data_IF_491345215716
#
_entry.id   IF_491345215716
#
_cell.length_a   1.000
_cell.length_b   1.000
_cell.length_c   1.000
_cell.angle_alpha   90.00
_cell.angle_beta   90.00
_cell.angle_gamma   90.00
#
_symmetry.space_group_name_H-M   'P 1'
#
loop_
_entity.id
_entity.type
_entity.pdbx_description
1 polymer ?
#
# COMPACT_ATOMS: atom_id res chain seq x y z
N UNK A 1 -3.11 -5.16 -3.71
CA UNK A 1 -2.11 -4.19 -4.48
C UNK A 1 -2.87 -3.18 -3.97
N UNK A 2 -2.17 -2.00 -3.66
CA UNK A 2 -2.93 -0.69 -3.01
C UNK A 2 -2.39 0.44 -3.96
N UNK A 3 -3.03 1.06 -4.94
CA UNK A 3 -2.53 2.34 -5.53
C UNK A 3 -3.27 3.71 -4.66
N UNK A 4 -2.41 4.96 -5.12
CA UNK A 4 -3.29 6.10 -4.49
C UNK A 4 -3.07 7.14 -5.58
N UNK A 5 -4.57 7.53 -5.95
CA UNK A 5 -4.08 9.13 -6.91
C UNK A 5 -5.13 10.11 -6.26
N UNK A 6 -4.60 11.33 -6.63
CA UNK A 6 -5.38 12.49 -6.46
C UNK A 6 -6.33 12.89 -7.37
N UNK A 7 -7.60 13.53 -6.95
CA UNK A 7 -8.26 14.11 -7.82
C UNK A 7 -8.94 15.87 -7.51
N UNK A 8 -9.77 16.34 -8.46
CA UNK A 8 -9.61 17.84 -8.61
C UNK A 8 -11.59 17.59 -7.98
N UNK A 9 -12.22 18.55 -8.42
CA UNK A 9 -13.58 18.75 -8.28
C UNK A 9 -14.62 18.08 -9.44
N UNK A 10 -15.30 17.40 -9.36
CA UNK A 10 -16.52 16.63 -9.99
C UNK A 10 -16.38 15.69 -10.44
N UNK A 11 -15.58 14.88 -9.29
CA UNK A 11 -15.04 13.73 -9.74
C UNK A 11 -16.32 12.20 -8.75
N UNK A 12 -17.03 13.17 -7.72
CA UNK A 12 -18.20 12.40 -7.12
C UNK A 12 -19.24 11.71 -8.39
N UNK A 13 -19.45 11.89 -9.22
CA UNK A 13 -20.30 11.34 -10.29
C UNK A 13 -19.83 10.14 -10.81
N UNK A 14 -18.04 10.15 -10.99
CA UNK A 14 -17.32 8.74 -11.59
C UNK A 14 -17.77 7.95 -10.58
N UNK A 15 -18.05 7.78 -9.01
CA UNK A 15 -18.04 6.74 -8.13
C UNK A 15 -19.47 6.25 -7.64
N UNK A 16 -20.71 7.31 -8.53
CA UNK A 16 -21.56 7.10 -8.53
C UNK A 16 -22.68 6.52 -9.55
N UNK A 17 -21.75 6.73 -10.63
CA UNK A 17 -22.68 6.05 -11.95
C UNK A 17 -22.42 4.88 -12.20
N UNK A 18 -21.31 4.05 -11.46
CA UNK A 18 -21.38 2.76 -11.20
C UNK A 18 -22.05 2.00 -9.76
N UNK A 19 -22.15 2.80 -9.03
CA UNK A 19 -23.01 1.96 -8.30
C UNK A 19 -24.86 1.44 -8.95
N UNK A 20 -25.00 0.22 -8.78
CA UNK A 20 -26.35 -0.80 -9.55
C UNK A 20 -27.14 0.36 -8.55
N UNK A 21 -28.27 0.50 -9.39
CA UNK A 21 -29.59 0.50 -8.66
C UNK A 21 -30.51 -0.80 -8.18
N UNK A 22 -30.98 -0.29 -7.15
CA UNK A 22 -30.69 -1.34 -5.60
C UNK A 22 -32.18 -2.27 -6.37
N UNK A 23 -32.53 -2.92 -7.34
CA UNK A 23 -33.15 -4.05 -7.48
C UNK A 23 -32.75 -5.11 -7.63
N UNK A 24 -31.59 -5.44 -8.11
CA UNK A 24 -31.33 -6.74 -8.92
C UNK A 24 -31.07 -7.58 -7.70
N UNK A 25 -31.71 -8.56 -7.17
CA UNK A 25 -31.19 -10.40 -6.95
C UNK A 25 -30.10 -10.96 -7.11
N UNK A 26 -29.04 -10.62 -8.46
CA UNK A 26 -27.87 -10.86 -8.67
C UNK A 26 -26.90 -9.82 -8.17
N UNK A 27 -27.26 -9.02 -7.22
CA UNK A 27 -26.18 -8.07 -6.31
C UNK A 27 -24.61 -8.61 -6.52
N UNK A 28 -24.25 -10.15 -6.61
CA UNK A 28 -22.89 -10.22 -7.31
C UNK A 28 -21.88 -9.61 -8.51
N UNK A 29 -22.93 -8.84 -9.60
CA UNK A 29 -22.14 -8.45 -10.56
C UNK A 29 -22.62 -7.12 -11.00
N UNK A 30 -23.14 -6.03 -9.71
CA UNK A 30 -23.47 -4.70 -10.25
C UNK A 30 -22.32 -4.17 -8.82
N UNK A 31 -22.25 -2.88 -8.97
CA UNK A 31 -21.04 -2.73 -7.81
C UNK A 31 -21.89 -2.11 -6.68
N UNK A 32 -21.58 -2.50 -5.43
CA UNK A 32 -21.36 -2.29 -4.69
C UNK A 32 -22.13 -1.06 -3.76
N UNK A 33 -23.63 -0.56 -3.42
CA UNK A 33 -23.66 0.73 -2.88
C UNK A 33 -22.37 0.74 -1.69
N UNK A 34 -21.74 2.52 -1.76
CA UNK A 34 -20.74 2.30 -1.49
C UNK A 34 -21.22 2.75 0.30
N UNK A 35 -20.26 2.53 1.50
CA UNK A 35 -20.08 2.15 2.59
C UNK A 35 -19.28 3.65 3.13
N UNK A 36 -19.47 3.86 4.30
CA UNK A 36 -18.68 4.86 5.35
C UNK A 36 -18.40 4.42 6.28
N UNK A 37 -16.77 4.89 5.95
CA UNK A 37 -15.81 4.25 6.89
C UNK A 37 -15.00 5.37 7.74
N UNK A 38 -14.27 4.74 9.20
CA UNK A 38 -13.09 5.92 9.61
C UNK A 38 -13.96 6.74 10.60
N UNK A 39 -13.60 7.13 11.47
CA UNK A 39 -14.01 7.87 12.79
C UNK A 39 -14.50 9.20 12.21
N UNK A 40 -13.99 10.17 11.26
CA UNK A 40 -14.09 10.63 10.66
C UNK A 40 -15.59 10.92 10.18
N UNK A 41 -16.02 9.86 9.85
CA UNK A 41 -17.36 9.89 9.12
C UNK A 41 -18.46 9.61 10.11
N UNK A 42 -18.04 8.98 11.26
CA UNK A 42 -18.75 9.18 12.89
C UNK A 42 -18.84 10.45 13.19
N UNK A 43 -17.68 11.36 13.17
CA UNK A 43 -18.08 12.38 13.80
C UNK A 43 -19.23 13.53 12.60
N UNK A 44 -19.57 13.36 11.58
CA UNK A 44 -20.30 13.80 10.52
C UNK A 44 -21.78 13.31 10.63
N UNK A 45 -21.79 12.10 11.34
CA UNK A 45 -23.27 11.01 11.69
C UNK A 45 -23.12 9.89 10.00
N UNK A 46 -22.20 9.84 9.66
CA UNK A 46 -22.02 9.06 8.31
C UNK A 46 -21.86 7.94 8.73
N UNK A 47 -22.52 7.11 9.16
CA UNK A 47 -22.59 5.41 9.32
C UNK A 47 -22.94 4.17 8.22
N UNK A 48 -23.82 4.71 7.36
CA UNK A 48 -24.28 3.56 6.91
C UNK A 48 -23.76 3.66 4.93
N UNK A 49 -24.66 3.70 4.02
CA UNK A 49 -24.36 3.86 2.68
C UNK A 49 -24.01 4.97 2.22
N UNK A 50 -23.40 5.20 1.39
CA UNK A 50 -23.25 6.71 0.51
C UNK A 50 -23.86 6.94 0.13
N UNK A 51 -24.98 8.28 0.53
CA UNK A 51 -25.96 8.90 -0.48
C UNK A 51 -25.06 9.97 -1.14
N UNK A 52 -25.50 9.96 -2.31
CA UNK A 52 -25.55 10.94 -3.30
C UNK A 52 -25.45 12.41 -3.03
N UNK A 53 -25.77 12.64 -2.04
CA UNK A 53 -25.97 14.63 -1.73
C UNK A 53 -24.76 14.38 -0.56
N UNK A 54 -24.58 13.19 0.54
CA UNK A 54 -23.66 13.34 1.82
C UNK A 54 -22.47 13.20 0.67
N UNK A 55 -21.89 12.46 -0.04
CA UNK A 55 -20.79 12.44 -0.82
C UNK A 55 -20.56 13.24 -1.41
N UNK A 56 -21.47 14.26 -2.22
CA UNK A 56 -20.67 15.33 -2.76
C UNK A 56 -20.25 16.10 -1.72
N UNK A 57 -21.42 16.54 -0.75
CA UNK A 57 -21.45 18.03 0.26
C UNK A 57 -19.61 17.26 0.46
N UNK A 58 -19.13 16.45 1.18
CA UNK A 58 -17.74 15.90 2.23
C UNK A 58 -16.89 16.37 0.88
N UNK A 59 -16.74 16.37 -0.45
CA UNK A 59 -16.01 16.37 -1.23
C UNK A 59 -15.56 17.85 -1.67
N UNK A 60 -17.21 18.67 -1.75
CA UNK A 60 -16.85 19.82 -1.82
C UNK A 60 -16.59 20.86 0.09
N UNK A 61 -16.25 19.68 0.59
CA UNK A 61 -16.40 20.44 2.15
C UNK A 61 -17.29 21.17 2.97
N UNK A 62 -18.22 20.32 2.85
CA UNK A 62 -19.27 20.74 3.50
C UNK A 62 -19.51 19.56 4.53
N UNK A 63 -20.30 20.24 5.80
CA UNK A 63 -20.97 19.01 6.38
C UNK A 63 -22.13 18.77 6.10
N UNK A 64 -22.22 17.22 5.63
CA UNK A 64 -23.53 16.74 4.72
C UNK A 64 -24.84 17.49 5.48
N UNK A 65 -25.12 17.24 6.85
CA UNK A 65 -26.12 17.71 7.70
C UNK A 65 -26.51 19.43 7.75
N UNK A 66 -25.61 19.99 7.64
CA UNK A 66 -25.65 21.64 7.69
C UNK A 66 -25.49 22.10 6.81
N UNK A 67 -24.40 22.03 5.83
CA UNK A 67 -23.99 22.72 4.72
C UNK A 67 -22.75 23.25 5.00
N UNK A 68 -22.96 23.70 6.14
CA UNK A 68 -21.08 24.47 6.88
C UNK A 68 -20.11 24.43 6.22
N UNK A 69 -19.12 25.11 5.84
CA UNK A 69 -17.75 24.42 5.49
C UNK A 69 -16.96 23.72 6.44
N UNK A 70 -16.52 22.73 6.15
CA UNK A 70 -15.54 21.93 6.99
C UNK A 70 -13.88 22.50 6.43
N UNK A 71 -13.72 23.28 7.46
CA UNK A 71 -12.43 23.96 7.41
C UNK A 71 -12.48 25.11 6.34
N UNK A 72 -11.08 25.86 6.29
CA UNK A 72 -10.97 27.18 4.93
C UNK A 72 -11.61 27.03 3.66
N UNK A 73 -12.30 27.61 3.00
CA UNK A 73 -12.95 27.48 1.48
C UNK A 73 -10.88 28.20 1.02
N UNK A 74 -10.66 27.52 -0.26
CA UNK A 74 -9.93 27.59 -0.71
C UNK A 74 -10.09 27.57 -2.24
N UNK A 75 -10.32 28.35 -3.44
CA UNK A 75 -10.70 28.33 -4.18
C UNK A 75 -9.87 27.95 -5.39
N UNK A 76 -8.85 26.54 -5.01
CA UNK A 76 -7.75 25.95 -5.58
C UNK A 76 -7.97 23.74 -4.66
N UNK A 77 -9.09 24.34 -3.81
CA UNK A 77 -9.26 22.75 -3.09
C UNK A 77 -9.09 21.84 -3.87
N UNK A 78 -8.20 21.12 -3.52
CA UNK A 78 -8.38 19.33 -4.05
C UNK A 78 -9.86 19.01 -3.34
N UNK A 79 -10.54 18.03 -4.13
CA UNK A 79 -11.48 17.13 -3.53
C UNK A 79 -11.13 16.35 -2.64
N UNK A 80 -10.33 15.31 -3.01
CA UNK A 80 -9.85 14.00 -2.08
C UNK A 80 -8.80 13.16 -2.68
N UNK A 81 -8.16 12.41 -2.02
CA UNK A 81 -7.42 11.26 -2.70
C UNK A 81 -8.39 9.87 -2.90
N UNK A 82 -8.11 9.08 -3.59
CA UNK A 82 -8.57 7.84 -3.89
C UNK A 82 -7.56 6.81 -3.98
N UNK A 83 -8.04 5.94 -3.06
CA UNK A 83 -7.65 4.68 -2.45
C UNK A 83 -7.76 3.42 -2.99
N UNK A 84 -7.25 2.81 -4.06
CA UNK A 84 -7.91 1.65 -4.74
C UNK A 84 -7.32 -0.01 -4.06
N UNK A 85 -7.74 -0.75 -3.69
CA UNK A 85 -7.24 -1.78 -3.27
C UNK A 85 -7.59 -3.13 -4.04
N UNK A 86 -6.63 -3.53 -4.61
CA UNK A 86 -6.91 -4.83 -6.03
C UNK A 86 -6.46 -6.34 -5.42
N UNK A 87 -7.55 -6.77 -5.69
CA UNK A 87 -7.22 -8.47 -5.29
C UNK A 87 -6.28 -9.33 -6.21
N UNK A 88 -5.24 -10.03 -5.53
CA UNK A 88 -4.63 -11.11 -7.03
C UNK A 88 -5.96 -11.58 -7.70
N UNK A 89 -5.54 -12.28 -8.86
CA UNK A 89 -6.18 -12.27 -10.10
C UNK A 89 -7.41 -13.71 -9.69
N UNK A 90 -6.11 -14.37 -9.31
CA UNK A 90 -7.35 -15.62 -8.42
C UNK A 90 -7.98 -15.39 -7.98
N UNK A 91 -7.76 -14.38 -6.73
CA UNK A 91 -8.66 -14.66 -5.74
C UNK A 91 -10.06 -13.59 -6.36
N UNK A 92 -9.74 -12.89 -7.36
CA UNK A 92 -10.65 -12.31 -8.32
C UNK A 92 -11.57 -13.31 -9.18
N UNK A 93 -11.05 -14.27 -9.39
CA UNK A 93 -11.84 -15.52 -10.18
C UNK A 93 -12.48 -16.06 -8.99
N UNK A 94 -11.91 -16.68 -7.75
CA UNK A 94 -12.72 -17.19 -6.86
C UNK A 94 -14.30 -16.55 -6.33
N UNK A 95 -13.89 -14.99 -6.30
CA UNK A 95 -14.87 -14.41 -5.85
C UNK A 95 -15.90 -14.32 -6.76
N UNK A 96 -15.65 -14.30 -7.69
CA UNK A 96 -16.64 -13.26 -9.09
C UNK A 96 -17.13 -14.55 -10.30
N UNK A 97 -16.37 -15.48 -10.31
CA UNK A 97 -16.34 -17.15 -11.08
C UNK A 97 -17.05 -18.22 -10.22
N UNK A 98 -16.38 -18.54 -8.96
CA UNK A 98 -16.57 -19.51 -8.47
C UNK A 98 -18.05 -20.03 -7.60
N UNK A 99 -18.13 -21.21 -7.41
CA UNK A 99 -19.86 -21.16 -6.63
C UNK A 99 -20.08 -20.42 -5.59
N UNK A 100 -21.34 -20.40 -5.47
CA UNK A 100 -21.81 -19.07 -4.58
C UNK A 100 -21.24 -18.82 -3.33
N UNK A 101 -20.85 -20.09 -2.66
CA UNK A 101 -20.36 -20.12 -1.43
C UNK A 101 -19.21 -19.61 -1.02
N UNK A 102 -17.87 -20.03 -2.61
CA UNK A 102 -16.75 -19.37 -2.70
C UNK A 102 -16.83 -17.94 -2.82
N UNK A 103 -17.62 -17.65 -3.61
CA UNK A 103 -17.76 -16.19 -4.12
C UNK A 103 -18.01 -15.59 -2.54
N UNK A 104 -18.93 -15.40 -1.97
CA UNK A 104 -19.77 -15.13 -0.51
C UNK A 104 -18.38 -15.09 -0.13
N UNK A 105 -17.84 -16.08 0.40
CA UNK A 105 -16.25 -15.99 1.80
C UNK A 105 -15.26 -15.34 0.73
N UNK A 106 -15.10 -15.17 -0.10
CA UNK A 106 -13.94 -14.42 -0.75
C UNK A 106 -14.24 -13.25 -1.17
N UNK A 107 -15.65 -12.81 -1.02
CA UNK A 107 -15.84 -11.07 -0.82
C UNK A 107 -16.20 -10.63 0.27
N UNK A 108 -16.74 -11.31 1.25
CA UNK A 108 -16.33 -11.30 2.90
C UNK A 108 -15.42 -11.59 3.00
N UNK A 109 -14.02 -11.90 2.85
CA UNK A 109 -12.20 -12.17 2.77
C UNK A 109 -12.11 -10.39 2.62
N UNK A 110 -12.15 -10.35 1.71
CA UNK A 110 -11.57 -8.88 0.74
C UNK A 110 -12.45 -7.78 1.60
N UNK A 111 -13.43 -7.47 1.78
CA UNK A 111 -14.31 -6.32 2.69
C UNK A 111 -13.51 -6.64 4.25
N UNK A 112 -13.59 -7.41 4.81
CA UNK A 112 -12.32 -8.00 6.10
C UNK A 112 -10.98 -7.30 6.12
N UNK A 113 -10.31 -8.04 4.97
CA UNK A 113 -9.01 -6.89 4.64
C UNK A 113 -8.56 -5.61 4.30
N UNK A 114 -9.61 -5.15 3.76
CA UNK A 114 -9.64 -3.49 3.48
C UNK A 114 -10.71 -2.99 4.96
N UNK A 115 -11.15 -3.37 5.38
CA UNK A 115 -11.67 -2.61 6.64
C UNK A 115 -10.92 -2.90 7.85
N UNK A 116 -9.77 -3.69 7.92
CA UNK A 116 -8.11 -4.07 8.81
C UNK A 116 -7.69 -2.85 8.52
N UNK A 117 -6.94 -2.86 7.25
CA UNK A 117 -6.09 -1.81 6.49
C UNK A 117 -6.43 -0.29 6.77
N UNK A 118 -8.09 -0.35 6.50
CA UNK A 118 -8.65 1.47 6.90
C UNK A 118 -8.57 1.61 8.45
N UNK A 119 -8.39 0.60 9.02
CA UNK A 119 -8.64 1.14 10.47
C UNK A 119 -6.77 1.33 10.61
N UNK A 120 -6.36 0.05 10.48
CA UNK A 120 -4.48 0.90 10.38
C UNK A 120 -4.10 1.51 10.10
N UNK A 121 -4.46 2.47 8.73
CA UNK A 121 -4.36 3.57 7.98
C UNK A 121 -4.70 4.41 8.81
N UNK A 122 -5.81 4.67 9.65
CA UNK A 122 -6.61 5.82 10.30
C UNK A 122 -5.52 5.83 11.92
N UNK A 123 -5.06 4.85 12.31
CA UNK A 123 -4.07 4.64 13.31
C UNK A 123 -2.64 5.18 12.85
N UNK A 124 -2.29 5.51 12.13
CA UNK A 124 -0.78 5.74 11.72
C UNK A 124 -0.78 6.89 10.76
N UNK A 125 -1.86 7.28 9.57
CA UNK A 125 -1.30 8.54 8.92
C UNK A 125 -2.51 9.47 8.84
N UNK A 126 -3.62 8.90 9.78
CA UNK A 126 -4.71 10.53 9.86
C UNK A 126 -4.00 11.71 10.78
N UNK A 127 -3.33 12.23 9.43
CA UNK A 127 -2.78 13.63 10.36
C UNK A 127 -3.26 14.79 9.32
N UNK A 128 -3.60 15.98 9.77
CA UNK A 128 -3.76 17.34 9.49
C UNK A 128 -2.68 18.17 9.14
N UNK A 129 -2.62 19.03 8.29
CA UNK A 129 -1.83 20.14 8.02
C UNK A 129 -2.38 21.87 8.50
N UNK A 130 -2.03 22.45 9.98
CA UNK A 130 -2.34 23.36 10.54
C UNK A 130 -1.51 24.64 10.35
N UNK A 131 -1.90 25.97 10.57
CA UNK A 131 -1.12 26.91 10.62
C UNK A 131 -0.80 27.44 9.61
N UNK A 132 -0.11 29.14 9.30
CA UNK A 132 0.11 29.27 7.88
C UNK A 132 1.13 28.49 7.47
N UNK A 133 0.60 28.30 5.80
CA UNK A 133 0.98 27.61 4.91
C UNK A 133 0.98 25.41 5.09
N UNK A 134 0.52 25.37 6.20
CA UNK A 134 0.32 24.23 6.76
C UNK A 134 0.96 23.36 7.32
N UNK A 135 2.45 24.35 7.95
CA UNK A 135 3.31 23.81 8.50
C UNK A 135 3.64 23.10 9.56
N UNK A 136 2.35 22.78 9.94
CA UNK A 136 2.43 22.02 11.52
C UNK A 136 1.70 20.80 11.04
N UNK A 137 2.17 19.79 11.71
CA UNK A 137 1.97 18.39 11.33
C UNK A 137 1.24 18.06 12.80
N UNK A 138 -0.44 17.80 12.81
CA UNK A 138 -1.20 17.58 13.97
C UNK A 138 -1.74 16.10 13.91
N UNK A 139 -1.94 15.39 14.68
CA UNK A 139 -3.05 13.88 14.73
C UNK A 139 -4.25 14.59 14.41
N UNK A 140 -5.25 13.78 13.74
CA UNK A 140 -6.25 13.89 13.00
C UNK A 140 -7.01 12.42 14.55
N UNK A 141 -8.20 13.47 14.50
CA UNK A 141 -9.42 12.41 15.49
C UNK A 141 -9.56 11.14 14.47
N UNK A 142 -9.73 11.38 13.03
CA UNK A 142 -9.98 10.33 12.26
C UNK A 142 -9.52 10.60 10.72
N UNK A 143 -10.73 9.76 10.06
CA UNK A 143 -10.57 10.34 8.29
C UNK A 143 -11.63 9.62 7.87
N UNK A 144 -12.52 10.77 7.17
CA UNK A 144 -13.84 10.13 6.37
C UNK A 144 -13.37 9.18 4.92
N UNK A 145 -13.92 8.25 5.30
CA UNK A 145 -13.67 7.42 3.99
C UNK A 145 -14.90 6.76 3.44
N UNK A 146 -15.21 7.05 2.26
CA UNK A 146 -16.61 6.27 1.02
C UNK A 146 -15.56 5.43 0.40
N UNK A 147 -16.60 3.94 0.75
CA UNK A 147 -15.50 2.95 0.30
C UNK A 147 -16.59 2.19 -0.70
N UNK A 148 -16.26 1.63 -2.24
CA UNK A 148 -17.08 1.29 -2.97
C UNK A 148 -16.37 0.47 -3.52
N UNK A 149 -16.85 -1.02 -3.77
CA UNK A 149 -16.07 -2.23 -4.09
C UNK A 149 -16.85 -2.44 -5.74
N UNK A 150 -16.07 -3.06 -6.41
CA UNK A 150 -16.00 -3.07 -7.85
C UNK A 150 -15.90 -3.95 -8.09
N UNK A 151 -16.21 -4.94 -9.16
CA UNK A 151 -16.21 -6.46 -9.71
C UNK A 151 -15.57 -6.44 -11.15
N UNK A 152 -15.34 -5.82 -12.16
CA UNK A 152 -14.87 -5.56 -13.51
C UNK A 152 -14.24 -4.55 -13.21
N UNK A 153 -13.30 -5.19 -14.41
CA UNK A 153 -11.67 -4.10 -14.71
C UNK A 153 -12.66 -3.05 -16.55
N UNK A 154 -11.74 -2.56 -16.59
CA UNK A 154 -12.31 -1.93 -17.99
C UNK A 154 -11.56 -2.50 -19.16
N UNK A 155 -11.62 -3.38 -19.17
CA UNK A 155 -11.40 -4.24 -20.50
C UNK A 155 -12.22 -6.15 -20.54
N UNK A 156 -13.29 -5.35 -18.93
CA UNK A 156 -14.61 -6.25 -19.01
C UNK A 156 -14.14 -7.54 -18.09
N UNK A 157 -12.71 -8.05 -17.87
CA UNK A 157 -12.08 -9.56 -17.01
C UNK A 157 -12.42 -8.81 -15.37
N UNK A 158 -13.02 -10.41 -14.95
CA UNK A 158 -12.79 -10.36 -13.41
C UNK A 158 -11.90 -9.65 -12.36
N UNK A 159 -12.46 -8.40 -11.83
CA UNK A 159 -11.05 -8.00 -10.98
C UNK A 159 -11.97 -7.58 -9.70
N UNK A 160 -12.38 -7.76 -8.52
CA UNK A 160 -11.88 -7.49 -7.33
C UNK A 160 -11.45 -6.45 -7.10
N UNK A 161 -11.72 -5.01 -6.74
CA UNK A 161 -10.99 -4.22 -6.38
C UNK A 161 -12.34 -2.93 -5.49
N UNK A 162 -11.66 -2.32 -4.36
CA UNK A 162 -12.26 -1.40 -3.85
C UNK A 162 -11.87 -0.16 -3.90
N UNK A 163 -12.65 1.24 -4.23
CA UNK A 163 -12.19 2.17 -4.50
C UNK A 163 -12.53 3.02 -2.82
N UNK A 164 -11.35 3.99 -2.31
CA UNK A 164 -11.69 4.14 -0.78
C UNK A 164 -11.34 5.38 -1.18
N UNK A 165 -12.03 6.55 -1.10
CA UNK A 165 -12.71 8.04 -1.60
C UNK A 165 -12.12 8.61 0.05
N UNK A 166 -11.23 9.36 0.12
CA UNK A 166 -10.87 9.93 1.01
C UNK A 166 -10.98 11.80 1.05
N UNK A 167 -11.70 12.37 1.07
CA UNK A 167 -12.21 13.66 1.23
C UNK A 167 -11.33 14.63 1.67
N UNK A 168 -10.82 15.46 1.20
CA UNK A 168 -9.64 16.31 1.89
C UNK A 168 -10.29 17.54 3.29
N UNK A 169 -10.93 16.58 4.09
CA UNK A 169 -11.52 16.81 5.06
C UNK A 169 -11.21 15.82 6.12
N UNK A 170 -10.70 16.27 7.62
CA UNK A 170 -10.55 15.23 8.56
C UNK A 170 -10.72 16.27 9.82
N UNK A 171 -10.95 15.42 10.46
CA UNK A 171 -11.47 16.07 11.71
C UNK A 171 -10.00 16.56 12.55
N UNK A 172 -9.99 17.79 13.50
CA UNK A 172 -9.07 17.93 14.72
C UNK A 172 -9.97 18.04 16.00
N UNK A 173 -9.35 18.42 17.26
CA UNK A 173 -9.95 18.83 18.31
C UNK A 173 -10.81 20.15 18.10
N UNK A 174 -11.65 20.37 18.76
CA UNK A 174 -12.78 21.62 19.28
C UNK A 174 -13.51 21.77 17.71
N UNK A 175 -13.52 20.38 16.89
CA UNK A 175 -14.73 20.61 16.21
C UNK A 175 -14.24 21.27 14.77
N UNK A 176 -12.67 21.82 15.03
CA UNK A 176 -12.34 22.05 13.30
C UNK A 176 -11.84 21.01 12.72
N UNK A 177 -11.51 21.25 11.27
CA UNK A 177 -11.67 20.68 10.06
C UNK A 177 -10.30 21.38 9.49
N UNK A 178 -9.82 20.30 8.75
CA UNK A 178 -8.46 20.47 8.22
C UNK A 178 -8.35 19.67 6.87
N UNK A 179 -7.26 20.02 6.28
CA UNK A 179 -6.92 19.08 4.91
C UNK A 179 -6.09 18.40 5.55
N UNK A 180 -6.19 16.45 5.10
CA UNK A 180 -5.39 15.60 5.30
C UNK A 180 -4.17 15.63 5.08
N UNK A 181 -2.54 15.40 6.01
CA UNK A 181 -1.42 15.57 5.00
C UNK A 181 -1.12 14.13 4.02
N UNK A 182 -2.15 14.78 2.78
CA UNK A 182 -1.59 13.48 1.44
C UNK A 182 -0.02 12.79 1.36
N UNK A 183 0.72 13.68 1.90
CA UNK A 183 1.83 12.97 1.96
C UNK A 183 2.19 11.60 2.71
N UNK A 184 1.58 11.77 4.05
CA UNK A 184 1.26 10.58 5.19
C UNK A 184 1.21 9.44 4.59
N UNK A 185 -0.48 9.63 3.43
CA UNK A 185 -1.45 8.93 2.76
C UNK A 185 0.01 8.12 1.89
N UNK A 186 0.29 8.72 1.13
CA UNK A 186 1.26 8.36 -0.07
C UNK A 186 2.75 7.76 0.59
N UNK A 187 3.04 7.69 1.54
CA UNK A 187 3.99 7.27 2.14
C UNK A 187 3.26 5.64 3.23
N UNK A 188 2.32 5.49 3.29
CA UNK A 188 1.85 4.22 4.11
C UNK A 188 1.15 3.37 2.66
N UNK A 189 0.77 4.03 1.31
CA UNK A 189 0.29 2.80 0.71
C UNK A 189 1.27 1.49 0.19
N UNK A 190 2.27 1.84 0.08
CA UNK A 190 3.06 0.35 0.18
C UNK A 190 2.98 -0.54 1.35
N UNK A 191 3.22 0.10 2.23
CA UNK A 191 2.57 -0.65 3.35
C UNK A 191 1.47 -1.01 3.71
N UNK A 192 0.20 0.00 3.40
CA UNK A 192 -0.91 -0.62 3.49
C UNK A 192 -1.39 -1.65 2.41
N UNK A 193 -0.87 -1.73 1.42
CA UNK A 193 -1.14 -2.36 0.48
C UNK A 193 -0.35 -3.83 0.41
N UNK A 194 1.07 -4.51 1.55
CA UNK A 194 1.33 -5.14 1.66
C UNK A 194 0.70 -5.80 3.09
N UNK A 195 -0.19 -5.10 4.10
CA UNK A 195 -0.70 -5.46 4.99
C UNK A 195 -2.14 -6.13 4.55
N UNK A 196 -3.22 -5.51 3.66
CA UNK A 196 -4.22 -5.72 2.96
C UNK A 196 -3.67 -7.26 2.34
N UNK A 197 -2.45 -7.48 1.48
CA UNK A 197 -2.52 -8.63 1.20
C UNK A 197 -2.62 -10.02 2.06
N UNK A 198 -1.33 -9.77 3.24
CA UNK A 198 -1.26 -10.27 3.88
C UNK A 198 -2.92 -10.83 5.07
N UNK A 199 -3.26 -9.74 5.34
CA UNK A 199 -4.85 -10.17 5.56
C UNK A 199 -5.51 -10.90 4.66
N UNK A 200 -5.77 -10.15 3.56
CA UNK A 200 -6.56 -11.25 2.52
C UNK A 200 -5.73 -12.41 2.67
N UNK A 201 -5.07 -13.05 2.96
CA UNK A 201 -4.30 -14.40 2.79
C UNK A 201 -4.92 -15.15 3.94
N UNK A 202 -4.43 -14.20 5.37
CA UNK A 202 -5.47 -14.95 6.31
C UNK A 202 -6.95 -15.70 6.18
N UNK A 203 -7.74 -14.18 5.87
CA UNK A 203 -8.96 -14.52 5.90
C UNK A 203 -9.12 -15.15 5.25
N UNK A 204 -9.05 -15.77 3.96
CA UNK A 204 -9.06 -16.52 2.97
C UNK A 204 -8.54 -17.99 3.51
N UNK A 205 -7.13 -18.19 3.79
CA UNK A 205 -6.93 -19.64 4.44
C UNK A 205 -7.43 -19.94 5.44
N UNK A 206 -8.28 -19.17 6.34
CA UNK A 206 -9.49 -20.06 7.40
C UNK A 206 -10.35 -19.89 7.18
N UNK A 207 -11.42 -19.17 5.95
CA UNK A 207 -12.44 -19.46 5.31
C UNK A 207 -12.70 -20.43 4.55
N UNK A 208 -11.32 -20.78 3.80
CA UNK A 208 -11.45 -21.68 2.57
C UNK A 208 -10.50 -22.85 2.52
N UNK A 209 -9.47 -22.79 3.51
CA UNK A 209 -8.73 -23.46 3.38
C UNK A 209 -7.44 -23.38 2.09
N UNK A 210 -7.64 -22.03 1.53
CA UNK A 210 -6.79 -21.89 0.37
C UNK A 210 -4.97 -21.83 0.66
N UNK A 211 -4.54 -22.39 -0.52
CA UNK A 211 -3.20 -22.55 -0.35
C UNK A 211 -2.59 -21.46 -1.66
N UNK A 212 -1.66 -20.78 -0.93
CA UNK A 212 -0.79 -19.80 -2.03
C UNK A 212 0.67 -20.00 -2.64
N UNK A 213 0.70 -19.20 -3.57
CA UNK A 213 1.63 -19.47 -4.09
C UNK A 213 2.95 -18.83 -3.49
N UNK A 214 4.32 -18.67 -4.27
CA UNK A 214 5.00 -17.44 -3.55
C UNK A 214 4.65 -16.49 -3.23
N UNK A 215 4.90 -15.76 -2.37
CA UNK A 215 4.58 -14.32 -1.98
C UNK A 215 5.97 -13.49 -2.59
N UNK A 216 5.21 -12.59 -3.52
CA UNK A 216 6.00 -11.34 -3.91
C UNK A 216 5.69 -10.40 -4.31
N UNK A 217 6.65 -9.38 -3.09
CA UNK A 217 6.13 -7.69 -3.12
C UNK A 217 4.78 -7.68 -2.16
N UNK A 218 4.74 -8.54 -1.26
CA UNK A 218 3.35 -9.03 -0.52
C UNK A 218 2.31 -9.37 -1.09
N UNK A 219 2.17 -9.89 -2.63
CA UNK A 219 1.35 -10.30 -2.90
C UNK A 219 1.33 -12.15 -3.46
N UNK A 220 0.33 -12.92 -3.29
CA UNK A 220 0.64 -14.13 -3.76
C UNK A 220 -0.74 -14.52 -4.53
N UNK A 221 -0.38 -15.26 -5.80
CA UNK A 221 -1.55 -16.07 -6.27
C UNK A 221 -2.34 -17.23 -4.99
N UNK A 222 -3.71 -17.67 -5.34
CA UNK A 222 -4.18 -18.88 -5.24
C UNK A 222 -3.65 -20.01 -6.13
N UNK A 223 -2.74 -21.11 -5.09
CA UNK A 223 -2.37 -21.90 -5.73
C UNK A 223 -2.74 -23.43 -6.73
N UNK A 224 -3.90 -23.33 -6.44
CA UNK A 224 -5.29 -23.93 -7.27
C UNK A 224 -5.35 -23.00 -8.96
N UNK A 225 -4.91 -22.30 -9.31
CA UNK A 225 -4.50 -21.53 -10.26
C UNK A 225 -3.02 -21.78 -11.02
N UNK A 226 -2.97 -22.37 -12.21
CA UNK A 226 -1.55 -22.18 -13.34
C UNK A 226 -1.19 -20.47 -14.03
N UNK A 227 -0.62 -20.22 -14.21
CA UNK A 227 -0.24 -19.02 -14.87
C UNK A 227 -0.82 -18.79 -16.45
N UNK A 228 -1.06 -19.81 -16.95
CA UNK A 228 -1.70 -19.67 -17.90
C UNK A 228 -3.18 -19.20 -17.90
N UNK A 229 -4.07 -19.69 -17.03
CA UNK A 229 -5.46 -19.44 -16.60
C UNK A 229 -5.82 -18.43 -16.16
N UNK A 230 -4.51 -18.05 -15.41
CA UNK A 230 -4.34 -16.32 -14.90
C UNK A 230 -4.47 -15.34 -15.69
N UNK A 231 -3.67 -15.78 -16.93
CA UNK A 231 -3.50 -14.83 -17.92
C UNK A 231 -4.54 -14.50 -18.83
N UNK A 232 -5.04 -15.84 -19.42
CA UNK A 232 -6.66 -16.04 -19.42
C UNK A 232 -7.55 -14.42 -19.32
N UNK A 233 -7.63 -14.44 -18.04
CA UNK A 233 -8.43 -12.66 -17.35
C UNK A 233 -7.61 -11.66 -16.92
N UNK A 234 -6.77 -11.86 -17.76
CA UNK A 234 -5.34 -10.68 -17.55
C UNK A 234 -5.04 -9.88 -18.93
N UNK A 235 -6.21 -9.71 -19.43
CA UNK A 235 -6.17 -8.80 -21.05
C UNK A 235 -5.65 -7.45 -20.57
N UNK A 236 -6.03 -6.56 -19.44
CA UNK A 236 -5.44 -5.42 -19.40
C UNK A 236 -4.24 -5.68 -19.06
N UNK A 237 -3.38 -6.61 -18.66
CA UNK A 237 -2.32 -6.07 -18.35
C UNK A 237 -1.35 -6.68 -19.59
N UNK A 238 -1.77 -7.65 -20.15
CA UNK A 238 -1.13 -7.96 -21.38
C UNK A 238 -1.40 -6.60 -22.40
N UNK A 239 -1.94 -5.82 -22.73
CA UNK A 239 -2.20 -4.16 -23.45
C UNK A 239 -1.12 -3.58 -22.67
N UNK A 240 -1.05 -3.56 -21.83
CA UNK A 240 0.29 -2.66 -20.66
C UNK A 240 1.37 -3.01 -21.53
N UNK A 241 1.58 -4.21 -21.24
CA UNK A 241 2.95 -5.03 -21.57
C UNK A 241 2.96 -4.70 -23.35
N UNK A 242 2.35 -5.41 -23.62
CA UNK A 242 2.78 -4.63 -25.66
C UNK A 242 2.80 -3.36 -25.62
N UNK A 243 2.06 -2.58 -25.13
CA UNK A 243 2.51 -1.15 -24.98
C UNK A 243 3.54 -0.42 -23.93
N UNK A 244 4.44 -1.29 -23.29
CA UNK A 244 5.69 -1.34 -22.74
C UNK A 244 6.77 -1.56 -23.44
N UNK A 245 6.43 -2.49 -24.82
CA UNK A 245 7.25 -2.89 -25.80
C UNK A 245 8.04 -1.60 -26.93
N UNK A 246 6.75 -0.57 -26.74
CA UNK A 246 7.55 0.42 -27.77
C UNK A 246 7.82 1.66 -27.42
N UNK A 247 7.84 1.58 -25.39
CA UNK A 247 8.82 2.37 -24.90
C UNK A 247 10.21 2.41 -24.63
N UNK A 248 11.19 3.20 -24.43
CA UNK A 248 12.58 3.58 -24.14
C UNK A 248 12.33 3.27 -22.93
N UNK A 249 13.13 2.13 -22.12
CA UNK A 249 13.12 1.92 -20.85
C UNK A 249 11.94 1.20 -19.60
N UNK A 250 11.78 0.46 -18.72
CA UNK A 250 10.97 -0.46 -17.63
C UNK A 250 11.16 0.89 -16.48
N UNK A 251 10.45 1.80 -16.69
CA UNK A 251 10.02 2.90 -15.50
C UNK A 251 9.03 2.77 -15.03
N UNK A 252 8.55 3.19 -14.18
CA UNK A 252 6.99 3.73 -13.05
C UNK A 252 6.41 4.22 -13.79
N UNK A 253 7.27 5.35 -14.66
CA UNK A 253 6.95 6.73 -15.49
C UNK A 253 6.37 6.28 -17.06
N UNK A 254 6.86 4.80 -17.13
CA UNK A 254 6.56 4.31 -18.51
C UNK A 254 5.55 3.65 -18.61
N UNK A 255 5.70 2.98 -17.60
CA UNK A 255 4.26 2.17 -17.19
C UNK A 255 3.17 2.97 -16.91
N UNK A 256 3.07 4.12 -16.09
CA UNK A 256 1.99 5.24 -16.12
C UNK A 256 1.49 5.45 -16.91
N UNK A 257 2.33 5.94 -18.16
CA UNK A 257 2.38 6.44 -19.55
C UNK A 257 1.22 5.48 -20.53
N UNK A 258 1.92 4.11 -20.69
CA UNK A 258 1.59 2.71 -21.02
C UNK A 258 0.24 2.42 -20.55
N UNK A 259 0.09 2.96 -19.26
CA UNK A 259 -1.56 2.37 -18.30
C UNK A 259 -2.84 3.60 -19.05
N UNK A 260 -2.19 4.92 -19.62
CA UNK A 260 -3.06 6.16 -19.87
C UNK A 260 -3.19 6.05 -21.31
N UNK A 261 -2.87 5.55 -21.80
CA UNK A 261 -2.15 5.36 -23.39
C UNK A 261 -3.42 4.36 -23.82
N UNK A 262 -3.27 3.52 -23.32
CA UNK A 262 -3.98 1.83 -23.38
C UNK A 262 -5.88 1.83 -22.76
N UNK A 263 -5.70 3.00 -22.01
CA UNK A 263 -7.13 2.88 -21.61
C UNK A 263 -8.45 3.34 -22.71
N UNK A 264 -8.75 2.22 -22.45
CA UNK A 264 -9.92 2.24 -23.36
C UNK A 264 -11.53 2.83 -22.30
N UNK A 265 -12.62 3.48 -22.75
CA UNK A 265 -13.53 3.60 -22.33
C UNK A 265 -14.58 2.57 -21.34
N UNK A 266 -14.28 2.73 -20.36
CA UNK A 266 -15.75 2.09 -19.50
C UNK A 266 -16.73 1.50 -20.51
N UNK A 267 -17.37 0.25 -20.26
CA UNK A 267 -18.65 0.19 -21.27
C UNK A 267 -19.69 -0.13 -19.90
N UNK A 268 -20.61 0.80 -20.25
CA UNK A 268 -21.40 0.97 -18.96
C UNK A 268 -22.55 0.17 -19.07
N UNK A 269 -22.85 0.04 -20.23
CA UNK A 269 -24.53 -0.77 -20.54
C UNK A 269 -24.54 -1.92 -20.45
N UNK A 270 -23.84 -3.09 -20.43
CA UNK A 270 -23.69 -4.11 -20.30
C UNK A 270 -24.65 -4.80 -19.15
N UNK A 271 -25.28 -5.27 -19.32
CA UNK A 271 -25.98 -6.05 -18.35
C UNK A 271 -25.15 -7.44 -17.26
N UNK A 272 -25.06 -7.03 -16.17
CA UNK A 272 -24.48 -8.03 -15.49
C UNK A 272 -23.92 -9.86 -15.83
N UNK A 273 -25.40 -9.52 -15.98
CA UNK A 273 -25.19 -11.17 -16.47
C UNK A 273 -24.81 -11.71 -17.40
N UNK A 274 -24.66 -10.89 -18.76
CA UNK A 274 -23.75 -11.17 -19.81
C UNK A 274 -22.31 -11.00 -19.62
N UNK A 275 -21.95 -10.29 -18.34
CA UNK A 275 -20.47 -10.31 -18.34
C UNK A 275 -19.96 -11.57 -17.84
N UNK A 276 -21.28 -12.22 -16.80
CA UNK A 276 -20.84 -13.07 -15.20
C UNK A 276 -20.44 -14.29 -17.19
N UNK A 277 -21.53 -14.74 -17.90
CA UNK A 277 -21.84 -15.57 -18.49
C UNK A 277 -20.85 -15.62 -20.00
N UNK A 278 -20.09 -14.55 -20.05
CA UNK A 278 -18.77 -14.21 -20.71
C UNK A 278 -17.91 -15.08 -20.16
N UNK A 279 -17.92 -14.93 -19.03
CA UNK A 279 -16.64 -15.60 -17.84
C UNK A 279 -16.49 -16.54 -17.54
N UNK A 280 -17.69 -17.24 -17.74
CA UNK A 280 -17.72 -18.51 -17.37
C UNK A 280 -17.79 -19.79 -18.71
N UNK A 281 -17.62 -19.15 -19.76
CA UNK A 281 -17.61 -20.03 -21.42
C UNK A 281 -16.05 -19.39 -20.96
N UNK A 282 -15.38 -18.67 -20.59
CA UNK A 282 -13.90 -18.40 -20.71
C UNK A 282 -12.87 -19.09 -19.85
N UNK A 283 -13.77 -19.45 -18.61
CA UNK A 283 -13.38 -20.23 -17.67
C UNK A 283 -13.17 -21.83 -18.37
N UNK A 284 -14.31 -22.36 -18.56
CA UNK A 284 -14.28 -23.21 -19.60
C UNK A 284 -13.13 -23.57 -20.56
N UNK A 285 -13.00 -22.51 -21.53
CA UNK A 285 -12.17 -22.53 -22.56
C UNK A 285 -10.49 -22.49 -21.83
N UNK A 286 -10.27 -21.82 -21.03
CA UNK A 286 -9.12 -21.90 -20.04
C UNK A 286 -8.79 -22.96 -19.22
N UNK A 287 -9.75 -24.17 -19.15
CA UNK A 287 -9.84 -25.24 -18.47
C UNK A 287 -9.84 -25.02 -17.24
N UNK A 288 -10.55 -24.42 -16.46
CA UNK A 288 -11.01 -23.80 -15.02
C UNK A 288 -12.17 -24.89 -14.50
N UNK A 289 -11.90 -25.59 -13.57
CA UNK A 289 -13.33 -26.37 -13.13
C UNK A 289 -13.54 -25.56 -11.69
N UNK A 290 -14.04 -24.82 -11.70
CA UNK A 290 -14.28 -23.89 -10.21
C UNK A 290 -15.31 -25.08 -9.30
N UNK A 291 -16.05 -25.69 -9.93
CA UNK A 291 -16.73 -26.72 -9.06
C UNK A 291 -15.58 -27.58 -8.43
N UNK A 292 -14.70 -28.48 -8.93
CA UNK A 292 -13.91 -29.39 -8.49
C UNK A 292 -12.65 -28.46 -7.40
N UNK A 293 -12.50 -27.18 -8.14
CA UNK A 293 -11.61 -26.83 -7.04
C UNK A 293 -12.11 -26.39 -5.74
N UNK A 294 -13.41 -26.10 -5.53
CA UNK A 294 -13.94 -25.51 -4.81
C UNK A 294 -14.61 -27.13 -3.75
N UNK A 295 -14.21 -28.21 -4.14
CA UNK A 295 -14.55 -29.32 -3.28
C UNK A 295 -13.04 -30.10 -2.23
N UNK A 296 -12.39 -29.39 -2.79
CA UNK A 296 -11.21 -29.29 -1.59
C UNK A 296 -10.70 -28.36 -0.69
N UNK A 297 -12.03 -27.08 -0.80
CA UNK A 297 -12.00 -25.79 0.30
C UNK A 297 -12.80 -26.27 1.83
N UNK A 298 -12.29 -25.84 2.52
CA UNK A 298 -12.34 -26.66 3.80
C UNK A 298 -11.95 -25.45 5.19
N UNK A 299 -12.56 -24.69 5.77
CA UNK A 299 -12.04 -24.03 6.97
C UNK A 299 -10.90 -24.79 7.54
N UNK A 300 -9.93 -23.83 7.61
CA UNK A 300 -8.54 -24.40 8.44
C UNK A 300 -8.15 -23.35 9.60
N UNK A 301 -7.34 -23.74 10.62
CA UNK A 301 -7.12 -23.00 11.21
C UNK A 301 -5.56 -22.79 10.93
N UNK A 302 -5.16 -21.21 10.59
CA UNK A 302 -4.41 -20.76 9.97
C UNK A 302 -3.27 -20.99 10.93
N UNK A 303 -1.53 -21.71 10.81
CA UNK A 303 -0.68 -21.19 11.67
C UNK A 303 -0.12 -19.73 11.23
N UNK A 304 -0.14 -19.35 12.73
CA UNK A 304 0.82 -18.32 12.45
C UNK A 304 2.79 -18.66 11.67
N UNK A 305 3.31 -17.39 11.49
CA UNK A 305 4.74 -17.68 11.71
C UNK A 305 5.83 -17.31 12.74
N UNK A 306 6.70 -17.81 13.23
CA UNK A 306 7.28 -18.09 13.92
C UNK A 306 8.27 -16.80 14.19
N UNK A 307 7.90 -16.02 15.15
CA UNK A 307 8.60 -14.55 15.80
C UNK A 307 9.92 -14.55 16.15
N UNK A 308 10.18 -15.49 16.46
CA UNK A 308 11.56 -15.73 16.84
C UNK A 308 12.40 -15.92 15.34
N UNK A 309 11.90 -17.05 14.95
CA UNK A 309 12.91 -16.83 13.25
C UNK A 309 12.84 -16.31 12.19
N UNK A 310 11.69 -14.86 12.46
CA UNK A 310 11.47 -14.20 11.65
C UNK A 310 12.23 -13.36 12.35
N UNK A 311 12.52 -12.83 13.40
CA UNK A 311 13.19 -11.79 13.98
C UNK A 311 15.05 -12.29 13.24
N UNK A 312 15.20 -13.08 14.02
CA UNK A 312 16.76 -13.93 13.54
C UNK A 312 16.87 -13.65 12.19
N UNK A 313 15.84 -13.76 10.79
CA UNK A 313 16.28 -13.47 9.56
C UNK A 313 16.21 -12.01 9.14
N UNK A 314 15.52 -11.44 9.83
CA UNK A 314 14.87 -9.81 9.63
C UNK A 314 16.54 -8.96 10.08
N UNK A 315 16.84 -9.25 11.33
CA UNK A 315 18.09 -8.68 12.03
C UNK A 315 19.39 -8.83 11.73
N UNK A 316 19.53 -10.27 10.79
CA UNK A 316 21.19 -10.50 10.15
C UNK A 316 21.16 -10.37 9.05
N UNK A 317 21.98 -10.85 8.71
CA UNK A 317 22.95 -10.04 7.56
C UNK A 317 22.42 -10.01 5.75
N UNK A 318 21.35 -10.87 6.02
CA UNK A 318 20.68 -10.61 4.38
C UNK A 318 18.99 -10.18 4.93
N UNK A 319 18.72 -9.59 5.97
CA UNK A 319 17.85 -9.09 6.52
C UNK A 319 17.46 -7.27 6.41
N UNK A 320 17.02 -6.40 7.26
CA UNK A 320 16.30 -5.66 6.57
C UNK A 320 17.34 -4.71 5.97
N UNK A 321 18.68 -4.59 6.62
CA UNK A 321 19.78 -3.97 6.16
C UNK A 321 20.87 -4.89 5.09
N UNK A 322 20.39 -5.98 4.32
CA UNK A 322 21.06 -6.37 3.65
C UNK A 322 21.70 -5.15 2.57
N UNK A 323 20.58 -4.69 1.82
CA UNK A 323 20.43 -3.52 0.28
C UNK A 323 20.66 -2.18 0.84
N UNK A 324 20.69 -1.60 2.66
CA UNK A 324 20.65 -0.23 3.01
C UNK A 324 21.15 -0.32 4.06
N UNK A 325 21.55 1.19 4.54
CA UNK A 325 22.61 1.15 6.10
C UNK A 325 21.21 1.45 7.21
N UNK A 326 19.94 1.80 6.69
CA UNK A 326 18.81 1.90 7.63
C UNK A 326 17.56 1.84 6.99
N UNK A 327 16.50 1.58 8.30
CA UNK A 327 15.07 1.61 7.53
C UNK A 327 14.17 1.90 8.26
N UNK A 328 12.70 1.80 8.30
CA UNK A 328 11.82 2.83 9.16
C UNK A 328 10.81 1.72 9.47
N UNK A 329 10.04 1.98 10.61
CA UNK A 329 8.64 1.31 10.77
C UNK A 329 7.81 0.59 9.56
N UNK A 330 7.96 1.08 8.88
CA UNK A 330 7.03 1.07 7.65
C UNK A 330 7.76 -0.15 6.63
N UNK A 331 9.24 -0.66 7.08
CA UNK A 331 9.90 -1.19 6.06
C UNK A 331 9.50 -2.88 6.38
N UNK A 332 9.85 -2.70 8.37
CA UNK A 332 9.76 -3.87 9.44
C UNK A 332 8.42 -4.37 9.38
N UNK A 333 7.26 -3.86 9.05
CA UNK A 333 5.80 -4.38 9.09
C UNK A 333 6.00 -4.49 7.76
N UNK A 334 6.50 -4.49 6.18
CA UNK A 334 6.38 -4.81 4.96
C UNK A 334 6.90 -5.88 5.30
N UNK A 335 8.54 -6.05 5.87
CA UNK A 335 8.84 -7.58 5.44
C UNK A 335 8.42 -8.29 6.54
N UNK A 336 7.83 -8.20 7.57
CA UNK A 336 6.82 -9.25 8.64
C UNK A 336 6.10 -9.54 7.58
N UNK A 337 5.14 -9.07 7.09
CA UNK A 337 3.67 -9.27 6.43
C UNK A 337 4.24 -9.96 4.58
N UNK A 338 5.14 -9.70 4.29
CA UNK A 338 5.76 -10.74 2.94
C UNK A 338 6.49 -11.77 3.17
N UNK A 339 6.55 -12.09 4.78
CA UNK A 339 6.77 -13.65 5.45
C UNK A 339 5.74 -13.97 5.82
N UNK A 340 4.96 -13.71 5.92
CA UNK A 340 3.72 -14.16 6.51
C UNK A 340 2.92 -15.00 5.06
N UNK A 341 3.83 -16.03 4.66
CA UNK A 341 3.06 -17.01 3.66
C UNK A 341 1.08 -17.08 3.48
N UNK A 342 1.04 -17.74 4.61
CA UNK A 342 -0.48 -17.86 4.93
C UNK A 342 -1.26 -16.75 5.20
N UNK A 343 -0.84 -15.64 5.37
CA UNK A 343 -1.17 -14.55 5.67
C UNK A 343 -0.82 -14.19 7.37
N UNK A 344 -1.38 -12.96 7.49
CA UNK A 344 -1.70 -12.28 9.06
C UNK A 344 -2.66 -10.97 8.96
N UNK A 345 -2.77 -10.75 9.92
CA UNK A 345 -3.83 -9.47 10.55
C UNK A 345 -2.89 -8.19 10.15
N UNK A 346 -2.99 -7.06 10.12
CA UNK A 346 -2.26 -6.24 10.88
C UNK A 346 -1.60 -6.09 12.22
N UNK A 347 -2.42 -6.55 13.15
CA UNK A 347 -2.32 -6.42 14.72
C UNK A 347 -0.99 -7.74 15.07
N UNK A 348 -1.07 -8.66 14.13
CA UNK A 348 -0.18 -9.91 14.27
C UNK A 348 1.34 -9.51 13.79
N UNK A 349 1.26 -8.51 12.76
CA UNK A 349 2.13 -8.20 11.77
C UNK A 349 2.75 -6.94 12.94
N UNK A 350 1.74 -6.14 13.43
CA UNK A 350 2.45 -5.18 14.33
C UNK A 350 3.28 -6.43 15.57
N UNK A 351 2.70 -6.94 16.15
CA UNK A 351 3.75 -7.85 17.54
C UNK A 351 4.90 -7.92 16.83
N UNK A 352 4.62 -8.94 15.98
CA UNK A 352 5.65 -9.31 15.01
C UNK A 352 6.95 -8.16 14.78
N UNK A 353 6.37 -7.05 14.36
CA UNK A 353 7.74 -5.82 14.07
C UNK A 353 7.79 -5.06 15.13
N UNK A 354 6.95 -5.61 16.41
CA UNK A 354 7.52 -5.00 17.89
C UNK A 354 8.56 -5.71 17.95
N UNK A 355 8.26 -7.03 18.17
CA UNK A 355 9.50 -8.01 18.64
C UNK A 355 11.00 -8.25 17.65
N UNK A 356 10.93 -7.88 16.50
CA UNK A 356 12.30 -7.27 15.59
C UNK A 356 12.43 -6.04 16.11
N UNK A 357 11.80 -4.62 16.38
CA UNK A 357 12.59 -3.43 16.75
C UNK A 357 13.21 -3.18 18.14
N UNK A 358 12.52 -4.59 19.29
CA UNK A 358 13.12 -4.66 20.52
C UNK A 358 14.46 -5.55 19.95
N UNK A 359 14.75 -6.31 19.24
CA UNK A 359 15.82 -7.04 19.28
C UNK A 359 17.07 -6.22 19.52
N UNK A 360 18.17 -6.84 20.60
CA UNK A 360 19.04 -6.28 20.91
C UNK A 360 20.46 -5.90 19.45
N UNK A 361 20.12 -6.52 18.24
CA UNK A 361 20.63 -6.13 17.35
C UNK A 361 20.33 -4.95 16.35
N UNK A 362 19.25 -4.85 16.89
CA UNK A 362 18.66 -3.05 16.24
C UNK A 362 18.61 -1.96 17.09
N UNK A 363 19.25 -1.05 16.45
CA UNK A 363 19.24 0.41 17.04
C UNK A 363 18.80 1.36 16.54
N UNK A 364 17.82 2.43 17.31
CA UNK A 364 17.13 3.19 16.96
C UNK A 364 17.97 4.67 16.54
N UNK A 365 17.70 4.75 15.61
CA UNK A 365 18.13 6.60 15.20
C UNK A 365 17.88 8.12 15.89
N UNK A 366 16.69 7.77 15.62
CA UNK A 366 16.14 9.20 15.10
C UNK A 366 14.40 8.85 15.19
N UNK A 367 13.72 9.28 15.29
CA UNK A 367 11.64 10.13 14.66
C UNK A 367 11.74 10.79 13.25
N UNK A 368 11.33 10.23 12.88
CA UNK A 368 10.91 11.03 11.56
C UNK A 368 9.75 11.89 11.35
N UNK A 369 9.17 12.06 10.25
CA UNK A 369 7.57 12.71 9.76
C UNK A 369 6.61 11.38 10.60
N UNK A 370 5.59 12.14 11.17
CA UNK A 370 4.49 11.13 11.39
C UNK A 370 4.63 9.72 12.98
N UNK A 371 5.57 10.08 12.99
CA UNK A 371 6.39 9.82 14.32
C UNK A 371 7.00 8.30 13.65
N UNK A 372 7.36 8.12 12.59
CA UNK A 372 7.93 7.34 12.18
C UNK A 372 9.32 6.78 12.34
N UNK A 373 9.76 5.89 13.33
CA UNK A 373 11.24 5.56 13.77
C UNK A 373 12.08 4.96 12.83
N UNK A 374 12.87 5.43 12.50
CA UNK A 374 14.51 4.95 11.71
C UNK A 374 15.24 4.31 13.10
N UNK A 375 15.86 3.43 12.24
CA UNK A 375 16.82 2.47 12.49
C UNK A 375 17.73 1.63 11.99
N UNK A 376 18.91 1.20 12.32
CA UNK A 376 19.43 0.22 11.65
C UNK A 376 20.28 -0.78 12.99
N UNK A 377 21.18 -1.33 12.16
CA UNK A 377 21.37 -3.00 12.84
C UNK A 377 22.89 -2.35 13.52
N UNK A 378 23.32 -3.56 14.35
CA UNK A 378 24.61 -3.23 15.29
C UNK A 378 25.53 -2.79 13.87
N UNK A 379 25.48 -4.20 13.48
CA UNK A 379 26.41 -4.89 12.39
C UNK A 379 26.81 -3.62 11.35
N UNK A 380 25.67 -2.91 11.10
CA UNK A 380 26.16 -1.78 10.14
C UNK A 380 26.80 -0.78 10.87
N UNK A 381 25.90 -0.73 12.03
CA UNK A 381 26.81 0.54 12.80
C UNK A 381 28.30 0.22 12.97
N UNK A 382 28.88 -0.99 13.64
CA UNK A 382 30.28 -1.07 13.58
C UNK A 382 30.70 -0.90 12.40
N UNK A 383 30.38 -1.42 11.31
CA UNK A 383 31.11 -1.35 9.73
C UNK A 383 31.04 0.12 9.86
N UNK A 384 30.14 1.42 9.80
CA UNK A 384 30.33 2.54 10.02
C UNK A 384 31.30 3.39 10.65
N UNK A 385 31.38 2.83 12.13
CA UNK A 385 32.44 3.11 12.76
C UNK A 385 33.91 2.72 12.51
N UNK A 386 33.96 1.34 12.02
CA UNK A 386 35.32 1.07 11.50
C UNK A 386 35.54 1.96 10.05
N UNK A 387 35.10 2.37 9.06
CA UNK A 387 35.31 3.06 8.10
C UNK A 387 35.39 4.33 8.36
N UNK A 388 34.63 5.48 9.68
CA UNK A 388 35.53 6.55 10.05
C UNK A 388 36.60 6.49 10.89
N UNK A 389 36.87 5.31 11.61
CA UNK A 389 37.89 5.25 12.55
C UNK A 389 39.19 5.23 10.89
N UNK A 390 39.07 4.22 10.37
CA UNK A 390 40.18 4.06 9.08
C UNK A 390 40.24 5.49 8.26
N UNK A 391 39.34 6.13 7.96
CA UNK A 391 39.45 7.45 7.37
C UNK A 391 40.47 8.44 8.24
N UNK A 392 39.83 8.56 9.73
CA UNK A 392 40.59 9.67 10.21
C UNK A 392 42.62 9.07 10.48
N UNK A 393 42.49 7.16 10.66
CA UNK A 393 43.44 7.06 10.67
C UNK A 393 44.54 7.43 9.16
N UNK A 394 43.68 7.50 7.89
CA UNK A 394 44.30 7.79 6.29
C UNK A 394 44.82 9.38 6.44
N UNK A 395 43.92 10.11 7.06
CA UNK A 395 43.81 11.36 7.25
C UNK A 395 45.19 11.97 8.16
N UNK A 396 45.12 11.16 9.45
CA UNK A 396 46.85 11.65 10.05
C UNK A 396 47.95 10.85 9.47
N UNK A 397 47.45 9.80 8.94
CA UNK A 397 49.15 9.86 8.13
C UNK A 397 49.23 10.65 7.02
N UNK A 398 48.39 10.89 6.31
CA UNK A 398 48.24 11.97 5.50
C UNK A 398 49.01 13.69 5.60
N UNK A 399 48.64 13.99 6.98
CA UNK A 399 49.17 14.91 7.62
C UNK A 399 50.87 14.66 7.99
N UNK A 400 50.85 13.57 8.66
CA UNK A 400 52.35 13.12 8.98
C UNK A 400 53.53 13.07 7.94
N UNK A 401 52.21 12.47 6.26
CA UNK A 401 53.49 12.18 5.46
C UNK A 401 53.58 13.84 4.60
N UNK A 402 53.11 14.54 5.02
CA UNK A 402 53.05 16.54 4.47
C UNK A 402 53.91 17.03 5.38
N UNK A 403 53.81 16.64 6.62
CA UNK A 403 54.71 17.06 7.52
C UNK A 403 56.58 16.51 7.46
N UNK A 404 56.68 15.68 7.11
CA UNK A 404 58.03 14.61 7.05
C UNK A 404 58.22 15.21 5.50
N UNK A 405 57.08 15.38 4.74
CA UNK A 405 57.92 16.21 3.07
C UNK A 405 58.57 17.67 3.31
N UNK A 406 57.89 18.10 3.92
CA UNK A 406 57.96 19.50 4.90
C UNK A 406 59.31 19.71 5.23
N UNK A 407 59.39 19.01 6.50
CA UNK A 407 60.95 18.55 7.17
C UNK A 407 61.98 18.15 6.36
N UNK A 408 61.72 17.45 5.52
CA UNK A 408 62.67 16.28 4.42
C UNK A 408 63.21 18.25 3.23
N UNK A 409 62.51 18.65 2.92
CA UNK A 409 62.90 19.82 1.60
C UNK A 409 63.70 20.97 2.49
N UNK A 410 63.91 20.92 4.21
CA UNK A 410 64.31 21.87 4.52
C UNK A 410 65.89 21.23 5.06
N UNK A 411 65.99 20.37 4.77
CA UNK A 411 67.55 20.30 5.20
C UNK A 411 68.69 19.64 3.81
N UNK A 412 68.21 19.93 2.80
CA UNK A 412 68.87 20.31 1.72
C UNK A 412 69.49 21.68 0.84
N UNK A 413 68.56 22.40 1.70
CA UNK A 413 69.50 24.35 1.62
C UNK A 413 70.88 24.33 2.66
N UNK A 414 71.42 23.46 3.02
CA UNK A 414 72.66 23.88 3.62
C UNK A 414 73.91 24.18 2.85
N UNK A 415 73.52 25.10 1.69
CA UNK A 415 74.92 25.57 1.29
C UNK A 415 76.10 25.98 2.40
N UNK A 416 76.76 25.46 2.41
CA UNK A 416 78.36 25.55 3.38
C UNK A 416 79.08 26.61 3.02
N UNK A 417 78.75 28.18 3.72
CA UNK A 417 79.59 29.13 3.07
C UNK A 417 81.03 28.70 3.62
N UNK A 418 81.99 28.26 3.12
CA UNK A 418 83.13 28.27 3.10
C UNK A 418 83.98 28.92 2.66
N UNK A 419 84.48 30.36 3.69
CA UNK A 419 86.05 31.32 3.71
C UNK A 419 86.80 30.26 3.64
N UNK A 420 87.73 30.62 2.89
CA UNK A 420 89.13 30.45 2.99
C UNK A 420 89.56 31.29 2.17
N UNK A 421 90.47 32.43 2.76
CA UNK A 421 91.85 33.35 2.62
C UNK A 421 91.91 33.10 0.84
#
# INVERSE_FOLDING_TARGET
MLSIARFGRGHAQYYLDGVARSDDYYATAGEAIGCWRGRGATRLGLSAAVAPVELRAVLDGRDPGTQEPLGRRCSNRRSGFDLTFSAPKGVSLLGLVGPPEVQRQTLAAHRSAVDCVLGDMESRVAWVRCGANGVHLVRAEGLVQALFEHHTSRAGDPHLHSHVVIPNVAPMAEGRWFAPDGRALYAYVRTGGYLYQAALRAELTERLGLRWGPVRTGMAEPAVFSRSQLRAFSTRREQIEVAMQGLRGRSARASEVANLRTRQPKVTDVRPEIVHAAWEVRAEMAKIDMAAIARDFEPKRRRGFDVAELRAELCGPNGLTADRSSFVTFGVLRAVAERASLGARPPEVDAAARAVVADREVVRLREGRWATEWFTTRDVLAREHDLVRLAERADRETVRTRERALLGSRRDDGIDLGVDR
#
